data_IF_599398469628
#
_entry.id   IF_599398469628
#
_cell.length_a   1.000
_cell.length_b   1.000
_cell.length_c   1.000
_cell.angle_alpha   90.00
_cell.angle_beta   90.00
_cell.angle_gamma   90.00
#
_symmetry.space_group_name_H-M   'P 1'
#
loop_
_entity.id
_entity.type
_entity.pdbx_description
1 polymer ?
#
# COMPACT_ATOMS: atom_id res chain seq x y z
N UNK A 1 -2.00 -17.53 -0.07
CA UNK A 1 -2.45 -18.92 0.57
C UNK A 1 -2.13 -20.02 -0.71
N UNK A 2 -1.90 -21.37 -0.43
CA UNK A 2 -1.69 -22.36 -1.01
C UNK A 2 -2.30 -22.80 -2.49
N UNK A 3 -2.30 -22.87 -3.69
CA UNK A 3 -3.06 -23.34 -4.60
C UNK A 3 -4.25 -24.41 -3.99
N UNK A 4 -3.89 -25.38 -3.36
CA UNK A 4 -4.63 -26.33 -3.00
C UNK A 4 -5.67 -25.52 -1.68
N UNK A 5 -5.41 -24.98 -1.13
CA UNK A 5 -6.09 -24.90 -0.11
C UNK A 5 -7.63 -23.42 -1.06
N UNK A 6 -6.72 -22.71 -1.60
CA UNK A 6 -8.02 -21.92 -2.97
C UNK A 6 -8.96 -23.14 -3.84
N UNK A 7 -8.39 -23.85 -4.14
CA UNK A 7 -9.23 -25.26 -4.88
C UNK A 7 -10.07 -25.96 -3.41
N UNK A 8 -9.83 -26.36 -2.75
CA UNK A 8 -10.55 -26.79 -1.37
C UNK A 8 -11.86 -26.07 -1.28
N UNK A 9 -11.55 -24.64 -1.32
CA UNK A 9 -12.30 -23.61 -0.91
C UNK A 9 -13.39 -23.04 -2.06
N UNK A 10 -12.54 -23.38 -3.36
CA UNK A 10 -13.57 -23.36 -4.59
C UNK A 10 -14.73 -24.17 -4.84
N UNK A 11 -14.59 -25.69 -4.61
CA UNK A 11 -15.12 -26.70 -4.58
C UNK A 11 -15.91 -26.84 -2.94
N UNK A 12 -15.57 -26.66 -1.84
CA UNK A 12 -16.16 -26.17 -0.55
C UNK A 12 -17.89 -25.19 -1.19
N UNK A 13 -17.10 -24.12 -1.50
CA UNK A 13 -18.18 -23.19 -1.71
C UNK A 13 -18.98 -22.98 -3.35
N UNK A 14 -18.72 -24.22 -3.80
CA UNK A 14 -19.07 -24.42 -5.43
C UNK A 14 -18.82 -23.01 -6.45
N UNK A 15 -17.80 -22.50 -6.28
CA UNK A 15 -17.38 -21.04 -6.97
C UNK A 15 -17.59 -21.43 -8.18
N UNK A 16 -17.80 -20.01 -8.65
CA UNK A 16 -18.16 -20.35 -10.01
C UNK A 16 -16.29 -18.92 -10.71
N UNK A 17 -15.70 -18.83 -10.26
CA UNK A 17 -14.44 -17.88 -10.57
C UNK A 17 -14.07 -17.76 -9.27
N UNK A 18 -12.23 -17.79 -9.58
CA UNK A 18 -11.44 -17.95 -8.63
C UNK A 18 -10.72 -16.20 -8.91
N UNK A 19 -10.86 -15.89 -7.91
CA UNK A 19 -9.78 -14.28 -7.82
C UNK A 19 -9.13 -14.68 -6.83
N UNK A 20 -7.77 -13.91 -7.88
CA UNK A 20 -6.47 -13.62 -6.81
C UNK A 20 -5.87 -12.38 -6.79
N UNK A 21 -5.48 -11.55 -5.65
CA UNK A 21 -5.13 -10.65 -5.89
C UNK A 21 -3.72 -10.38 -4.85
N UNK A 22 -2.70 -9.44 -5.36
CA UNK A 22 -1.22 -9.54 -5.30
C UNK A 22 -0.93 -8.20 -5.04
N UNK A 23 0.31 -7.67 -3.52
CA UNK A 23 0.48 -6.65 -3.99
C UNK A 23 1.94 -7.01 -4.18
N UNK A 24 2.67 -7.51 -3.92
CA UNK A 24 3.89 -7.99 -4.19
C UNK A 24 4.80 -8.41 -5.42
N UNK A 25 5.44 -7.99 -6.14
CA UNK A 25 6.23 -9.01 -7.39
C UNK A 25 6.15 -10.12 -7.25
N UNK A 26 6.94 -11.03 -5.78
CA UNK A 26 6.95 -12.28 -5.78
C UNK A 26 5.47 -13.13 -6.10
N UNK A 27 4.39 -11.91 -5.65
CA UNK A 27 3.07 -12.69 -5.92
C UNK A 27 2.66 -12.85 -7.57
N UNK A 28 2.82 -11.98 -8.28
CA UNK A 28 2.61 -12.41 -9.96
C UNK A 28 3.59 -13.42 -9.84
N UNK A 29 4.53 -14.35 -9.53
CA UNK A 29 5.29 -15.34 -9.72
C UNK A 29 4.66 -16.68 -9.39
N UNK A 30 3.78 -16.74 -8.01
CA UNK A 30 3.33 -17.37 -7.52
C UNK A 30 1.68 -17.65 -7.92
N UNK A 31 1.08 -16.25 -8.80
CA UNK A 31 0.20 -16.75 -9.66
C UNK A 31 0.14 -17.14 -10.93
N UNK A 32 1.43 -16.86 -11.53
CA UNK A 32 1.71 -17.98 -12.50
C UNK A 32 1.78 -19.20 -12.54
N UNK A 33 2.38 -19.97 -11.11
CA UNK A 33 2.62 -21.09 -10.72
C UNK A 33 0.70 -21.68 -10.57
N UNK A 34 0.19 -21.14 -10.06
CA UNK A 34 -1.20 -21.34 -9.53
C UNK A 34 -2.08 -21.59 -10.65
N UNK A 35 -1.57 -20.88 -11.86
CA UNK A 35 -2.63 -20.84 -13.31
C UNK A 35 -1.95 -22.32 -13.72
N UNK A 36 -0.47 -22.35 -14.14
CA UNK A 36 -0.36 -23.66 -14.64
C UNK A 36 -0.42 -25.05 -13.73
N UNK A 37 -0.57 -24.48 -12.45
CA UNK A 37 -1.27 -25.99 -11.59
C UNK A 37 -2.56 -26.11 -11.51
N UNK A 38 -3.45 -24.94 -12.17
CA UNK A 38 -5.05 -25.97 -12.75
C UNK A 38 -4.89 -25.84 -13.84
N UNK A 39 -4.04 -25.64 -14.40
CA UNK A 39 -3.81 -26.63 -16.12
C UNK A 39 -3.28 -28.26 -15.79
N UNK A 40 -2.57 -28.32 -15.29
CA UNK A 40 -2.22 -29.74 -14.56
C UNK A 40 -3.15 -30.55 -14.54
N UNK A 41 -4.04 -29.48 -13.44
CA UNK A 41 -4.96 -30.64 -12.76
C UNK A 41 -6.49 -30.61 -13.09
N UNK A 42 -6.32 -29.80 -14.81
CA UNK A 42 -7.55 -30.00 -15.86
C UNK A 42 -8.47 -29.46 -15.27
N UNK A 43 -8.27 -28.21 -14.89
CA UNK A 43 -9.41 -27.38 -13.65
C UNK A 43 -9.63 -26.22 -14.61
N UNK A 44 -8.59 -25.44 -15.69
CA UNK A 44 -8.93 -24.50 -16.15
C UNK A 44 -9.80 -24.29 -17.12
N UNK A 45 -11.01 -25.17 -17.20
CA UNK A 45 -11.93 -24.67 -18.01
C UNK A 45 -13.23 -24.75 -16.69
N UNK A 46 -13.07 -25.19 -15.59
CA UNK A 46 -14.31 -24.95 -15.07
C UNK A 46 -13.97 -23.77 -14.13
N UNK A 47 -12.84 -23.18 -13.67
CA UNK A 47 -12.39 -22.01 -13.20
C UNK A 47 -11.97 -21.11 -13.93
N UNK A 48 -12.78 -19.96 -14.10
CA UNK A 48 -12.10 -18.68 -14.71
C UNK A 48 -11.37 -18.46 -13.54
N UNK A 49 -10.35 -16.92 -13.91
CA UNK A 49 -10.11 -16.80 -13.28
C UNK A 49 -9.88 -14.94 -13.04
N UNK A 50 -9.95 -14.68 -12.23
CA UNK A 50 -9.60 -12.90 -12.15
C UNK A 50 -8.29 -12.31 -11.17
N UNK A 51 -7.33 -12.22 -11.75
CA UNK A 51 -6.63 -11.40 -11.45
C UNK A 51 -6.43 -10.05 -11.14
N UNK A 52 -6.00 -9.52 -9.86
CA UNK A 52 -5.15 -8.16 -9.57
C UNK A 52 -4.48 -7.59 -8.38
N UNK A 53 -4.36 -6.45 -8.31
CA UNK A 53 -3.47 -6.19 -7.46
C UNK A 53 -2.45 -5.04 -8.24
N UNK A 54 -1.80 -4.44 -7.17
CA UNK A 54 -1.03 -3.47 -7.54
C UNK A 54 0.34 -3.98 -8.25
N UNK A 55 0.86 -5.24 -8.00
CA UNK A 55 2.07 -5.99 -8.80
C UNK A 55 1.81 -6.16 -10.08
N UNK A 56 0.45 -6.24 -10.38
CA UNK A 56 0.01 -6.73 -11.82
C UNK A 56 -0.10 -5.39 -12.86
N UNK A 57 -0.03 -5.95 -13.73
CA UNK A 57 -0.91 -4.87 -15.28
C UNK A 57 -1.20 -5.63 -16.40
N UNK A 58 -2.43 -5.04 -16.89
CA UNK A 58 -3.35 -5.31 -17.56
C UNK A 58 -2.53 -6.42 -18.70
N UNK A 59 -1.65 -5.62 -19.13
CA UNK A 59 -0.69 -6.68 -20.45
C UNK A 59 -0.33 -7.87 -20.20
N UNK A 60 0.31 -7.92 -18.88
CA UNK A 60 0.97 -8.76 -18.19
C UNK A 60 -0.10 -10.40 -18.27
N UNK A 61 -1.36 -9.86 -17.43
CA UNK A 61 -2.16 -10.86 -17.33
C UNK A 61 -2.88 -11.41 -18.31
N UNK A 62 -4.03 -10.19 -19.17
CA UNK A 62 -4.20 -10.51 -20.46
C UNK A 62 -3.63 -10.65 -21.77
N UNK A 63 -2.44 -10.62 -21.89
CA UNK A 63 -1.67 -11.81 -22.48
C UNK A 63 -0.69 -12.06 -22.13
N UNK A 64 0.40 -12.09 -21.78
CA UNK A 64 1.58 -13.02 -21.22
C UNK A 64 0.56 -14.49 -20.67
N UNK A 65 0.21 -14.02 -19.39
CA UNK A 65 -0.99 -14.95 -18.47
C UNK A 65 -1.96 -15.75 -19.32
N UNK A 66 -2.27 -15.07 -20.25
CA UNK A 66 -3.52 -15.34 -20.99
C UNK A 66 -3.37 -16.51 -21.53
N UNK A 67 -1.90 -16.73 -22.46
CA UNK A 67 -1.33 -17.42 -23.03
C UNK A 67 -1.58 -18.69 -22.71
N UNK A 68 -0.54 -18.35 -21.33
CA UNK A 68 -0.65 -19.66 -20.65
C UNK A 68 -1.77 -21.03 -19.94
N UNK A 69 -2.56 -19.48 -19.44
CA UNK A 69 -3.92 -20.28 -18.80
C UNK A 69 -5.01 -20.95 -19.88
N UNK A 70 -5.13 -22.38 -19.91
CA UNK A 70 -6.26 -22.78 -20.91
C UNK A 70 -7.54 -22.56 -20.47
N UNK A 71 -7.87 -21.65 -19.47
CA UNK A 71 -9.14 -21.38 -19.14
C UNK A 71 -9.28 -19.49 -19.52
N UNK A 72 -10.32 -19.13 -18.81
CA UNK A 72 -10.29 -17.80 -19.08
C UNK A 72 -9.46 -17.43 -18.06
N UNK A 73 -8.62 -16.35 -18.04
CA UNK A 73 -7.95 -15.12 -17.13
C UNK A 73 -8.61 -13.67 -17.82
N UNK A 74 -8.37 -12.76 -16.74
CA UNK A 74 -8.59 -12.15 -16.97
C UNK A 74 -8.77 -10.94 -15.78
N UNK A 75 -7.65 -9.36 -16.23
CA UNK A 75 -7.80 -8.77 -14.99
C UNK A 75 -7.74 -7.69 -14.47
N UNK A 76 -8.36 -6.98 -13.40
CA UNK A 76 -9.31 -6.51 -12.42
C UNK A 76 -7.96 -5.41 -11.74
N UNK A 77 -8.30 -4.05 -11.94
CA UNK A 77 -7.58 -2.92 -11.82
C UNK A 77 -7.95 -2.52 -10.28
N UNK A 78 -9.25 -2.71 -10.06
CA UNK A 78 -9.94 -2.83 -9.08
C UNK A 78 -10.97 -3.38 -8.65
N UNK A 79 -11.45 -3.56 -7.11
CA UNK A 79 -12.78 -4.42 -6.96
C UNK A 79 -13.86 -4.21 -7.21
N UNK A 80 -14.42 -2.88 -7.90
CA UNK A 80 -15.17 -2.91 -8.80
C UNK A 80 -15.04 -3.30 -10.40
N UNK A 81 -14.07 -3.21 -10.99
CA UNK A 81 -14.04 -4.14 -12.05
C UNK A 81 -13.86 -5.16 -12.03
N UNK A 82 -13.31 -5.77 -10.64
CA UNK A 82 -13.55 -7.09 -10.58
C UNK A 82 -15.04 -7.69 -10.20
N UNK A 83 -15.92 -7.08 -9.93
CA UNK A 83 -17.22 -7.63 -9.77
C UNK A 83 -17.83 -7.35 -11.08
N UNK A 84 -17.60 -6.31 -11.30
CA UNK A 84 -18.57 -6.49 -12.96
C UNK A 84 -17.94 -7.73 -14.10
N UNK A 85 -16.56 -7.98 -13.50
CA UNK A 85 -15.90 -9.02 -14.86
C UNK A 85 -16.56 -10.47 -14.45
N UNK A 86 -17.18 -10.15 -12.77
CA UNK A 86 -17.28 -12.04 -12.34
C UNK A 86 -18.85 -11.82 -12.84
N UNK A 87 -19.35 -10.43 -12.74
CA UNK A 87 -20.66 -10.85 -13.06
C UNK A 87 -21.22 -11.50 -14.82
N UNK A 88 -20.04 -10.50 -15.45
CA UNK A 88 -19.74 -10.98 -16.71
C UNK A 88 -19.67 -12.36 -17.48
N UNK A 89 -18.49 -12.96 -16.55
CA UNK A 89 -18.01 -14.42 -16.68
C UNK A 89 -18.77 -15.38 -16.04
N UNK A 90 -19.82 -15.17 -14.78
CA UNK A 90 -20.80 -15.81 -14.40
C UNK A 90 -21.83 -15.39 -15.59
N UNK A 91 -22.54 -14.73 -15.86
CA UNK A 91 -23.32 -14.83 -16.99
C UNK A 91 -23.22 -15.00 -18.47
N UNK A 92 -21.81 -15.30 -18.74
CA UNK A 92 -21.82 -15.90 -19.70
C UNK A 92 -21.57 -17.66 -19.42
N UNK A 93 -21.18 -18.35 -18.22
CA UNK A 93 -21.53 -19.96 -17.23
C UNK A 93 -22.73 -20.13 -17.74
N UNK A 94 -23.52 -19.66 -17.18
CA UNK A 94 -24.44 -19.79 -17.26
C UNK A 94 -25.36 -19.38 -18.66
N UNK A 95 -25.49 -19.35 -19.11
CA UNK A 95 -25.68 -19.04 -20.69
C UNK A 95 -26.52 -17.85 -20.86
N UNK A 96 -26.62 -16.79 -20.01
CA UNK A 96 -27.89 -15.56 -19.92
C UNK A 96 -27.81 -14.63 -21.13
N UNK A 97 -29.16 -14.95 -22.46
CA UNK A 97 -28.91 -14.24 -22.82
C UNK A 97 -28.28 -12.80 -23.00
N UNK A 98 -27.10 -12.48 -23.81
CA UNK A 98 -26.36 -11.16 -23.98
C UNK A 98 -25.18 -10.90 -23.55
N UNK A 99 -25.25 -11.92 -22.42
CA UNK A 99 -23.83 -11.93 -21.50
C UNK A 99 -23.18 -12.06 -22.53
N UNK A 100 -21.56 -11.20 -22.67
CA UNK A 100 -20.18 -10.91 -22.53
C UNK A 100 -19.37 -10.42 -22.42
N UNK A 101 -17.95 -11.22 -22.49
CA UNK A 101 -17.22 -10.74 -21.61
C UNK A 101 -16.47 -8.92 -22.51
N UNK A 102 -15.93 -8.72 -21.59
CA UNK A 102 -15.11 -7.50 -22.48
C UNK A 102 -14.34 -8.31 -23.28
N UNK A 103 -13.99 -7.01 -24.17
CA UNK A 103 -12.54 -7.64 -25.27
C UNK A 103 -11.44 -7.39 -24.89
N UNK A 104 -9.99 -8.24 -24.72
CA UNK A 104 -9.05 -8.48 -24.33
C UNK A 104 -8.65 -7.33 -25.24
N UNK A 105 -7.60 -6.59 -24.16
CA UNK A 105 -7.06 -5.20 -24.79
C UNK A 105 -5.57 -5.78 -25.64
N UNK A 106 -5.58 -5.47 -26.90
CA UNK A 106 -4.18 -5.81 -27.27
C UNK A 106 -3.56 -4.71 -27.21
N UNK A 107 -2.13 -5.15 -27.16
CA UNK A 107 -1.19 -4.29 -26.93
C UNK A 107 -1.18 -3.86 -28.11
N UNK A 108 -1.05 -1.77 -27.45
CA UNK A 108 -0.58 -1.10 -28.81
C UNK A 108 1.03 -1.62 -28.85
N UNK A 109 1.52 -1.83 -29.46
CA UNK A 109 3.30 -1.92 -30.00
C UNK A 109 3.39 -0.74 -30.26
N UNK A 110 3.77 -0.06 -29.06
CA UNK A 110 4.36 1.27 -29.10
C UNK A 110 5.95 0.28 -29.21
N UNK A 111 6.47 1.24 -30.58
CA UNK A 111 7.96 0.06 -30.67
C UNK A 111 8.40 0.48 -29.73
N UNK A 112 8.93 -0.23 -29.00
CA UNK A 112 9.43 -0.27 -27.60
C UNK A 112 11.48 0.20 -28.11
N UNK A 113 11.47 1.51 -28.35
CA UNK A 113 12.78 1.57 -28.09
C UNK A 113 13.27 0.77 -27.19
N UNK A 114 14.16 0.26 -28.39
CA UNK A 114 14.79 -1.19 -27.77
C UNK A 114 15.23 -1.22 -26.44
N UNK A 115 14.73 -1.76 -25.36
CA UNK A 115 15.41 -2.31 -24.44
C UNK A 115 17.03 -2.70 -24.88
N UNK A 116 17.59 -1.60 -24.82
CA UNK A 116 18.99 -1.53 -24.79
C UNK A 116 19.25 -2.43 -23.66
N UNK A 117 19.64 -3.81 -24.10
CA UNK A 117 20.89 -4.63 -23.32
C UNK A 117 21.99 -3.25 -22.44
N UNK A 118 21.59 -2.43 -21.90
CA UNK A 118 22.80 -1.54 -21.33
C UNK A 118 23.76 -3.18 -20.53
N UNK A 119 24.41 -3.35 -21.02
CA UNK A 119 25.34 -4.56 -20.10
C UNK A 119 25.44 -3.96 -18.97
N UNK A 120 25.20 -4.50 -17.81
CA UNK A 120 25.21 -3.78 -16.73
C UNK A 120 26.96 -4.05 -16.67
N UNK A 121 27.74 -3.50 -16.60
CA UNK A 121 29.10 -3.38 -16.11
C UNK A 121 28.85 -3.37 -14.60
N UNK A 122 29.30 -4.52 -13.97
CA UNK A 122 29.48 -4.12 -12.33
C UNK A 122 30.04 -3.16 -12.37
N UNK A 123 29.63 -1.85 -12.01
CA UNK A 123 30.82 -1.22 -10.77
C UNK A 123 31.43 -1.42 -9.64
N UNK A 124 32.46 -1.96 -9.97
CA UNK A 124 33.20 -2.27 -8.92
C UNK A 124 33.02 -1.24 -7.45
N UNK A 125 32.35 -1.26 -6.52
CA UNK A 125 32.54 -0.66 -5.19
C UNK A 125 30.96 0.08 -5.11
N UNK A 126 30.80 0.32 -4.05
CA UNK A 126 29.54 0.99 -3.02
C UNK A 126 29.79 2.55 -4.04
N UNK A 127 28.50 3.08 -4.39
CA UNK A 127 28.37 4.21 -4.91
C UNK A 127 27.19 5.18 -3.97
N UNK A 128 27.46 6.03 -3.21
CA UNK A 128 26.64 6.96 -2.24
C UNK A 128 26.17 7.66 -3.33
N UNK A 129 24.69 7.93 -3.38
CA UNK A 129 23.87 9.15 -4.20
C UNK A 129 24.34 10.26 -3.41
N UNK A 130 24.23 11.30 -4.84
CA UNK A 130 24.53 13.09 -4.43
C UNK A 130 23.64 13.74 -3.35
N UNK A 131 22.87 12.58 -2.53
CA UNK A 131 22.32 13.24 -1.06
C UNK A 131 22.68 14.04 -0.83
N UNK A 132 22.55 15.54 0.00
CA UNK A 132 23.69 16.28 1.23
C UNK A 132 23.70 15.88 2.45
N UNK A 133 24.65 15.96 2.51
CA UNK A 133 25.19 15.49 4.08
C UNK A 133 25.12 16.17 5.06
N UNK A 134 25.32 17.77 4.52
CA UNK A 134 25.17 18.73 5.36
C UNK A 134 24.26 19.05 6.59
N UNK A 135 22.61 19.14 6.05
CA UNK A 135 21.82 19.51 6.78
C UNK A 135 21.54 18.98 8.04
N UNK A 136 21.00 20.03 9.23
CA UNK A 136 20.76 19.73 10.20
C UNK A 136 19.84 18.68 10.57
N UNK A 137 20.37 18.14 11.53
CA UNK A 137 19.89 17.11 12.32
C UNK A 137 18.84 17.70 13.56
N UNK A 138 17.38 17.30 13.32
CA UNK A 138 16.86 17.70 14.68
C UNK A 138 16.73 17.22 15.49
N UNK A 139 16.56 17.66 16.84
CA UNK A 139 16.56 17.08 18.44
C UNK A 139 15.11 17.00 18.17
N UNK A 140 15.27 15.34 18.62
CA UNK A 140 14.06 14.69 18.98
C UNK A 140 13.52 15.17 20.22
N UNK A 141 12.04 15.29 20.61
CA UNK A 141 12.07 15.79 21.81
C UNK A 141 11.65 14.58 23.37
N UNK A 142 11.83 13.70 22.39
CA UNK A 142 12.27 12.24 23.12
C UNK A 142 12.94 11.16 22.73
N UNK A 143 13.87 10.44 23.07
CA UNK A 143 14.26 9.07 22.71
C UNK A 143 13.46 8.12 23.00
N UNK A 144 13.28 7.30 22.29
CA UNK A 144 12.28 5.90 22.34
C UNK A 144 10.65 5.79 22.01
N UNK A 145 9.88 5.46 22.72
CA UNK A 145 8.31 5.34 22.10
C UNK A 145 7.39 5.98 22.94
N UNK A 146 6.58 6.11 22.35
CA UNK A 146 5.21 6.73 23.03
C UNK A 146 4.40 6.41 22.30
N UNK A 147 3.25 6.05 23.04
CA UNK A 147 1.56 5.55 22.43
C UNK A 147 1.07 6.68 23.06
N UNK A 148 -0.46 7.38 21.64
CA UNK A 148 -1.49 8.06 21.63
C UNK A 148 -2.79 7.42 21.44
N UNK A 149 -3.78 7.30 22.41
CA UNK A 149 -5.14 6.67 22.28
C UNK A 149 -5.76 7.68 22.18
N UNK A 150 -7.33 7.14 21.13
CA UNK A 150 -8.32 7.83 21.81
C UNK A 150 -8.45 9.20 20.95
N UNK A 151 -7.75 9.44 19.51
CA UNK A 151 -7.43 10.25 19.10
C UNK A 151 -9.22 10.00 17.75
N UNK A 152 -9.54 11.73 18.20
CA UNK A 152 -10.77 11.45 17.33
C UNK A 152 -11.02 11.80 16.32
N UNK A 153 -11.96 10.99 15.45
CA UNK A 153 -12.28 11.44 14.10
C UNK A 153 -12.15 12.71 12.94
N UNK A 154 -12.11 13.60 14.09
CA UNK A 154 -12.18 15.00 13.44
C UNK A 154 -10.60 15.48 13.17
N UNK A 155 -9.70 15.11 14.15
CA UNK A 155 -8.27 15.40 14.09
C UNK A 155 -7.95 15.25 13.13
N UNK A 156 -8.26 14.04 12.45
CA UNK A 156 -7.78 13.30 11.20
C UNK A 156 -8.31 13.19 9.84
N UNK A 157 -9.69 13.56 9.55
CA UNK A 157 -10.38 13.15 8.74
C UNK A 157 -10.20 14.17 7.93
N UNK A 158 -10.06 15.15 7.87
CA UNK A 158 -9.07 16.42 7.46
C UNK A 158 -8.28 15.98 6.54
N UNK A 159 -7.50 14.79 6.77
CA UNK A 159 -6.33 14.65 6.07
C UNK A 159 -6.77 13.27 5.38
N UNK A 160 -8.07 13.16 4.63
CA UNK A 160 -8.47 11.87 4.16
C UNK A 160 -8.09 12.39 2.29
N UNK A 161 -7.50 11.73 1.71
CA UNK A 161 -7.23 11.80 0.49
C UNK A 161 -8.74 10.94 -0.29
N UNK A 162 -9.67 12.42 -0.74
CA UNK A 162 -11.09 12.32 -1.07
C UNK A 162 -10.68 11.82 -2.84
N UNK A 163 -9.55 11.94 -3.46
CA UNK A 163 -9.42 11.26 -4.72
C UNK A 163 -9.08 10.12 -4.77
N UNK A 164 -8.36 9.26 -4.09
CA UNK A 164 -7.52 8.26 -3.44
C UNK A 164 -8.89 7.48 -3.06
N UNK A 165 -9.32 8.00 -1.85
CA UNK A 165 -10.65 7.31 -1.91
C UNK A 165 -11.99 7.15 -3.34
N UNK A 166 -12.78 8.27 -3.68
CA UNK A 166 -13.37 8.07 -4.17
C UNK A 166 -13.04 7.22 -5.99
N UNK A 167 -11.84 8.03 -6.62
CA UNK A 167 -11.57 7.48 -7.76
C UNK A 167 -10.63 5.75 -7.64
N UNK A 168 -10.06 5.79 -6.31
CA UNK A 168 -9.15 4.71 -5.89
C UNK A 168 -9.97 3.57 -5.54
N UNK A 169 -10.43 3.69 -4.11
CA UNK A 169 -11.40 2.24 -3.82
C UNK A 169 -12.89 2.18 -3.80
N UNK A 170 -13.31 3.52 -4.19
CA UNK A 170 -14.56 3.49 -4.66
C UNK A 170 -15.27 3.39 -6.40
N UNK A 171 -14.06 3.62 -6.78
CA UNK A 171 -14.13 3.29 -8.30
C UNK A 171 -15.39 4.79 -9.07
N UNK A 172 -15.51 5.76 -8.39
CA UNK A 172 -16.05 6.78 -9.01
C UNK A 172 -15.17 7.42 -10.32
N UNK A 173 -15.86 7.26 -11.41
CA UNK A 173 -15.44 7.72 -12.99
C UNK A 173 -16.40 7.84 -13.96
N UNK A 174 -16.15 9.13 -14.30
CA UNK A 174 -16.78 9.28 -15.49
C UNK A 174 -17.26 7.87 -17.07
N UNK A 175 -18.10 7.79 -17.17
CA UNK A 175 -18.23 6.82 -18.00
C UNK A 175 -17.60 7.23 -19.39
N UNK A 176 -16.70 6.34 -20.11
CA UNK A 176 -16.30 6.66 -21.44
C UNK A 176 -16.43 7.20 -22.34
N UNK A 177 -17.83 7.11 -22.57
CA UNK A 177 -18.80 7.09 -23.94
C UNK A 177 -19.05 9.06 -23.87
N UNK A 178 -18.41 9.44 -22.45
CA UNK A 178 -18.63 11.11 -22.70
C UNK A 178 -20.18 11.41 -21.99
N UNK A 179 -20.85 10.60 -22.15
CA UNK A 179 -22.50 10.07 -22.14
C UNK A 179 -22.68 10.78 -20.52
N UNK A 180 -22.84 11.56 -19.58
CA UNK A 180 -23.18 11.15 -17.90
C UNK A 180 -22.72 12.31 -17.80
N UNK A 181 -22.99 12.09 -16.31
CA UNK A 181 -21.95 13.38 -15.12
C UNK A 181 -20.62 13.57 -15.05
N UNK A 182 -19.84 14.35 -14.92
CA UNK A 182 -18.50 14.79 -15.10
C UNK A 182 -17.97 14.02 -13.32
N UNK A 183 -16.79 13.49 -13.43
CA UNK A 183 -15.89 13.39 -12.36
C UNK A 183 -16.56 13.76 -11.05
N UNK A 184 -16.52 15.64 -11.33
CA UNK A 184 -16.66 16.80 -10.44
C UNK A 184 -18.34 16.91 -9.83
N UNK A 185 -19.42 16.54 -10.69
CA UNK A 185 -20.67 16.06 -10.59
C UNK A 185 -20.90 15.00 -9.67
N UNK A 186 -20.49 13.87 -9.92
CA UNK A 186 -20.29 12.82 -9.27
C UNK A 186 -19.78 12.89 -8.06
N UNK A 187 -18.50 13.06 -7.92
CA UNK A 187 -17.94 13.78 -6.48
C UNK A 187 -18.93 14.33 -5.28
N UNK A 188 -19.98 15.42 -5.76
CA UNK A 188 -20.50 16.29 -4.95
C UNK A 188 -21.92 15.44 -4.94
N UNK A 189 -22.03 14.30 -6.30
CA UNK A 189 -23.70 14.11 -6.16
C UNK A 189 -23.60 12.53 -4.91
N UNK A 190 -22.36 12.14 -5.37
CA UNK A 190 -22.63 10.50 -5.12
C UNK A 190 -21.75 10.66 -3.94
N UNK A 191 -20.30 10.90 -4.13
CA UNK A 191 -18.83 10.92 -3.24
C UNK A 191 -19.31 11.39 -1.88
N UNK A 192 -19.30 12.48 -1.63
CA UNK A 192 -19.29 13.26 -1.09
C UNK A 192 -20.20 12.80 0.45
N UNK A 193 -21.61 12.72 -0.30
CA UNK A 193 -22.78 12.78 0.40
C UNK A 193 -22.94 11.38 1.07
N UNK A 194 -22.11 10.01 0.62
CA UNK A 194 -21.58 8.71 0.63
C UNK A 194 -20.61 8.82 2.17
N UNK A 195 -19.74 9.56 2.11
CA UNK A 195 -18.54 9.78 2.60
C UNK A 195 -18.89 10.54 3.86
N UNK A 196 -19.68 11.73 4.19
CA UNK A 196 -20.77 12.34 5.29
C UNK A 196 -21.37 10.85 5.80
N UNK A 197 -22.19 10.46 5.27
CA UNK A 197 -23.02 9.11 5.84
C UNK A 197 -22.24 7.91 6.14
N UNK A 198 -21.31 7.91 5.93
CA UNK A 198 -20.18 6.92 6.41
C UNK A 198 -19.49 6.81 8.31
N UNK A 199 -18.65 8.06 7.96
CA UNK A 199 -18.34 9.19 8.48
C UNK A 199 -19.20 9.18 9.95
N UNK A 200 -20.09 9.89 10.09
CA UNK A 200 -21.32 9.75 10.62
C UNK A 200 -21.56 8.87 11.54
N UNK A 201 -21.78 7.11 10.38
CA UNK A 201 -22.13 6.06 10.93
C UNK A 201 -20.69 5.51 11.99
N UNK A 202 -19.69 5.52 11.88
CA UNK A 202 -18.25 5.51 12.37
C UNK A 202 -18.33 5.90 13.59
N UNK A 203 -18.75 7.46 13.73
CA UNK A 203 -18.68 7.62 14.81
C UNK A 203 -19.78 7.72 15.68
N UNK A 204 -21.05 7.59 15.11
CA UNK A 204 -22.24 7.20 15.92
C UNK A 204 -21.98 5.68 16.63
N UNK A 205 -21.62 5.06 16.03
CA UNK A 205 -21.64 3.56 15.91
C UNK A 205 -20.24 3.20 17.04
N UNK A 206 -19.68 4.24 17.02
CA UNK A 206 -18.12 4.08 17.53
C UNK A 206 -17.00 3.15 17.12
N UNK A 207 -16.85 2.93 15.56
CA UNK A 207 -16.84 1.94 14.74
C UNK A 207 -15.05 2.25 14.82
N UNK A 208 -14.38 3.24 15.39
CA UNK A 208 -13.16 3.41 15.70
C UNK A 208 -12.34 3.76 16.66
N UNK A 209 -11.27 3.12 16.80
CA UNK A 209 -10.24 3.13 17.86
C UNK A 209 -8.70 3.38 17.43
N UNK A 210 -8.47 5.25 17.05
CA UNK A 210 -7.61 5.38 16.24
C UNK A 210 -6.75 5.27 17.37
N UNK A 211 -5.36 5.24 16.86
CA UNK A 211 -4.07 5.06 18.09
C UNK A 211 -2.73 5.04 17.10
N UNK A 212 -1.69 5.17 18.02
CA UNK A 212 -0.59 5.31 17.30
C UNK A 212 0.52 4.98 18.66
N UNK A 213 1.52 4.24 17.53
CA UNK A 213 3.01 3.94 18.33
C UNK A 213 4.19 4.54 17.38
N UNK A 214 4.70 5.36 17.86
CA UNK A 214 6.01 6.17 17.23
C UNK A 214 6.97 6.20 18.16
N UNK A 215 7.88 6.40 17.79
CA UNK A 215 9.57 6.89 18.71
C UNK A 215 10.58 7.56 17.50
N UNK A 216 11.48 8.19 18.35
CA UNK A 216 12.78 8.35 17.55
C UNK A 216 13.95 7.37 18.47
N UNK A 217 14.99 7.33 17.23
CA UNK A 217 16.02 6.75 17.62
C UNK A 217 17.39 7.46 17.25
N UNK A 218 18.45 6.82 17.67
CA UNK A 218 19.90 7.23 16.91
C UNK A 218 20.34 6.77 15.69
N UNK A 219 20.66 6.92 14.70
CA UNK A 219 21.27 6.53 13.83
C UNK A 219 22.47 6.81 12.98
N UNK A 220 22.91 5.98 12.18
CA UNK A 220 23.71 5.90 11.27
C UNK A 220 23.88 4.98 9.86
N UNK A 221 24.07 5.36 8.76
CA UNK A 221 24.18 4.88 7.40
C UNK A 221 25.57 4.69 7.43
N UNK A 222 25.26 3.46 6.95
CA UNK A 222 26.57 2.56 6.35
C UNK A 222 26.17 1.76 5.00
N UNK A 223 26.97 1.85 4.12
CA UNK A 223 26.43 1.76 2.73
C UNK A 223 24.96 1.33 1.95
N UNK A 224 24.18 0.82 1.77
CA UNK A 224 23.16 0.38 1.65
C UNK A 224 21.94 0.23 2.92
N UNK A 225 22.83 -0.02 4.31
CA UNK A 225 22.43 0.03 5.34
C UNK A 225 21.93 1.38 5.94
N UNK A 226 20.83 1.37 7.23
CA UNK A 226 20.54 2.00 8.18
C UNK A 226 20.52 1.27 9.43
N UNK A 227 21.91 1.56 10.13
CA UNK A 227 21.95 1.31 11.43
C UNK A 227 21.53 2.05 12.37
N UNK A 228 20.23 1.30 13.17
CA UNK A 228 19.48 2.26 14.52
C UNK A 228 20.39 1.78 15.74
N UNK A 229 20.81 2.94 16.41
CA UNK A 229 21.63 2.79 17.72
C UNK A 229 20.98 2.20 18.99
N UNK A 230 21.60 1.57 20.19
CA UNK A 230 21.13 1.76 21.40
C UNK A 230 21.19 3.24 22.17
N UNK A 231 20.93 3.70 23.55
CA UNK A 231 20.99 4.39 24.46
C UNK A 231 22.55 3.95 24.63
N UNK A 232 23.86 3.33 24.56
CA UNK A 232 25.19 3.19 24.45
C UNK A 232 26.23 3.68 23.38
N UNK A 233 25.17 3.52 21.86
CA UNK A 233 25.29 3.52 20.70
C UNK A 233 26.34 2.82 20.42
N UNK A 234 25.81 1.34 20.50
CA UNK A 234 25.74 0.35 19.59
C UNK A 234 24.59 -0.36 18.66
N UNK A 235 25.05 -0.97 17.92
CA UNK A 235 24.03 -1.35 16.94
C UNK A 235 23.24 -2.22 17.67
N UNK A 236 21.34 -1.32 17.66
CA UNK A 236 20.45 -2.34 18.12
C UNK A 236 19.59 -2.78 17.01
N UNK A 237 20.02 -2.40 15.95
CA UNK A 237 19.02 -3.35 14.54
C UNK A 237 19.73 -2.73 13.30
N UNK A 238 19.21 -3.30 12.11
CA UNK A 238 19.90 -2.92 10.61
C UNK A 238 18.85 -3.43 9.54
N UNK A 239 18.72 -1.88 8.86
CA UNK A 239 17.46 -2.15 7.42
C UNK A 239 18.58 -1.97 6.55
N UNK A 240 18.35 -3.37 5.53
CA UNK A 240 19.38 -2.75 4.63
C UNK A 240 17.95 -2.45 3.08
N UNK A 241 18.55 -1.34 2.40
CA UNK A 241 17.73 -1.14 1.67
C UNK A 241 18.49 -1.45 0.07
N UNK A 242 17.48 -1.32 -1.13
CA UNK A 242 17.97 -1.83 -2.48
C UNK A 242 18.01 0.04 -2.82
N UNK A 243 18.93 0.05 -3.69
CA UNK A 243 19.69 0.84 -4.48
C UNK A 243 18.88 1.06 -5.56
N UNK A 244 18.88 2.60 -6.19
CA UNK A 244 18.33 2.26 -7.48
C UNK A 244 19.38 2.52 -8.40
N UNK A 245 18.97 1.53 -9.77
CA UNK A 245 20.13 1.29 -10.52
C UNK A 245 20.33 2.27 -11.28
N UNK A 246 19.38 3.21 -11.85
CA UNK A 246 19.18 4.66 -12.86
C UNK A 246 19.43 5.67 -11.57
N UNK A 247 19.65 7.39 -12.34
CA UNK A 247 19.18 8.04 -12.15
C UNK A 247 20.33 9.18 -10.91
N UNK A 248 19.63 9.17 -9.93
CA UNK A 248 20.43 9.65 -9.13
C UNK A 248 21.08 8.06 -8.21
N UNK A 249 20.26 7.03 -8.16
CA UNK A 249 20.69 5.91 -7.49
C UNK A 249 20.49 5.82 -6.35
N UNK A 250 19.60 6.48 -5.57
CA UNK A 250 19.23 7.01 -4.24
C UNK A 250 18.70 5.14 -3.58
N UNK A 251 19.35 5.45 -2.50
CA UNK A 251 18.72 4.25 -1.41
C UNK A 251 18.29 5.42 -0.25
N UNK A 252 17.30 4.38 0.90
CA UNK A 252 16.56 5.17 1.83
C UNK A 252 17.72 5.65 3.30
N UNK A 253 18.91 4.07 2.94
CA UNK A 253 20.75 4.88 3.69
C UNK A 253 21.12 6.62 3.46
N UNK A 254 20.83 6.65 2.33
CA UNK A 254 21.46 8.29 2.07
C UNK A 254 21.19 9.18 2.56
N UNK A 255 19.79 9.01 2.88
CA UNK A 255 19.00 10.02 3.67
C UNK A 255 19.68 10.24 4.96
N UNK A 256 20.38 9.60 5.92
CA UNK A 256 20.64 9.65 7.01
C UNK A 256 22.83 10.19 7.27
N UNK A 257 22.90 10.70 8.68
CA UNK A 257 24.26 10.56 8.68
C UNK A 257 25.44 9.57 8.45
N UNK A 258 25.84 9.54 7.66
CA UNK A 258 27.34 8.03 7.49
C UNK A 258 28.19 8.26 8.34
N UNK A 259 27.98 7.15 8.62
CA UNK A 259 28.88 6.49 9.89
C UNK A 259 30.44 7.29 10.06
N UNK A 260 31.20 7.56 9.10
CA UNK A 260 31.98 7.69 8.81
C UNK A 260 32.58 8.97 9.04
N UNK A 261 31.14 9.87 9.03
CA UNK A 261 30.94 11.42 9.53
C UNK A 261 31.50 11.86 11.04
N UNK A 262 30.96 10.53 12.01
CA UNK A 262 31.47 10.61 12.87
C UNK A 262 30.15 11.28 13.94
N UNK A 263 29.28 11.88 13.06
CA UNK A 263 27.83 12.29 13.92
C UNK A 263 26.85 11.28 13.81
N UNK A 264 25.51 11.48 14.62
CA UNK A 264 24.36 10.69 14.57
C UNK A 264 23.17 11.58 14.21
N UNK A 265 22.98 10.55 13.61
CA UNK A 265 21.24 11.12 12.91
C UNK A 265 20.19 10.70 13.55
N UNK A 266 18.62 11.07 13.43
CA UNK A 266 17.76 10.30 14.06
C UNK A 266 16.46 9.97 12.59
N UNK A 267 16.34 8.60 13.28
CA UNK A 267 14.81 8.14 12.62
C UNK A 267 14.07 8.34 13.51
N UNK A 268 12.62 8.03 12.12
CA UNK A 268 11.46 7.90 12.93
C UNK A 268 10.52 7.05 12.77
N UNK A 269 9.85 5.96 13.69
CA UNK A 269 8.78 4.95 13.22
C UNK A 269 7.81 5.33 13.93
N UNK A 270 6.64 5.21 13.04
CA UNK A 270 5.51 4.93 13.43
C UNK A 270 4.65 3.99 13.38
N UNK A 271 4.03 3.37 13.98
CA UNK A 271 2.67 2.65 13.05
C UNK A 271 1.63 3.18 13.62
N UNK A 272 0.00 3.02 13.28
CA UNK A 272 -1.07 3.79 13.19
C UNK A 272 -1.84 2.62 12.67
N UNK A 273 -2.86 3.11 13.47
CA UNK A 273 -4.50 1.75 13.39
C UNK A 273 -5.82 2.94 13.70
N UNK A 274 -6.95 2.03 12.96
CA UNK A 274 -8.12 2.72 13.47
C UNK A 274 -9.01 2.20 14.13
N UNK A 275 -8.41 0.21 14.47
CA UNK A 275 -8.96 -0.03 15.45
C UNK A 275 -9.10 -1.53 14.93
N UNK A 276 -10.01 -2.65 15.60
CA UNK A 276 -10.55 -3.82 14.79
C UNK A 276 -12.14 -3.69 15.02
N UNK A 277 -12.61 -2.73 15.71
CA UNK A 277 -14.54 -2.79 15.52
C UNK A 277 -14.78 -2.93 14.06
N UNK A 278 -14.24 -2.05 13.33
CA UNK A 278 -14.14 -1.52 11.70
C UNK A 278 -13.69 -3.02 11.11
N UNK A 279 -13.16 -3.59 11.11
CA UNK A 279 -12.68 -4.83 10.68
C UNK A 279 -14.03 -5.34 10.96
N UNK A 280 -14.41 -5.63 11.91
CA UNK A 280 -15.58 -6.85 12.93
C UNK A 280 -16.88 -6.39 11.85
N UNK A 281 -17.49 -5.00 11.74
CA UNK A 281 -18.61 -5.00 11.21
C UNK A 281 -18.31 -5.20 9.42
N UNK A 282 -17.20 -5.00 8.78
CA UNK A 282 -16.78 -4.99 7.47
C UNK A 282 -16.96 -6.52 7.09
N UNK A 283 -16.30 -7.60 8.05
CA UNK A 283 -16.61 -8.48 8.17
C UNK A 283 -18.47 -9.52 8.24
N UNK A 284 -19.34 -8.55 9.18
CA UNK A 284 -20.57 -8.96 8.92
C UNK A 284 -21.31 -8.29 7.57
N UNK A 285 -20.68 -7.22 7.03
CA UNK A 285 -21.45 -6.87 5.83
C UNK A 285 -21.73 -7.55 4.85
N UNK A 286 -19.80 -8.27 4.91
CA UNK A 286 -19.55 -9.51 3.81
C UNK A 286 -19.99 -11.01 4.15
N UNK A 287 -20.88 -10.99 5.42
CA UNK A 287 -21.32 -12.31 5.86
C UNK A 287 -22.86 -12.36 5.11
N UNK A 288 -23.73 -11.00 5.04
CA UNK A 288 -25.03 -11.00 4.98
C UNK A 288 -25.06 -10.33 3.16
N UNK A 289 -24.06 -10.49 2.47
CA UNK A 289 -23.76 -10.28 1.19
C UNK A 289 -24.19 -9.36 0.44
N UNK A 290 -23.63 -8.29 1.93
CA UNK A 290 -24.05 -6.35 1.67
C UNK A 290 -22.66 -6.65 0.87
N UNK A 291 -22.21 -6.92 -0.21
CA UNK A 291 -20.88 -6.92 -0.83
C UNK A 291 -20.68 -5.51 -1.12
N UNK A 292 -21.33 -4.74 -1.66
CA UNK A 292 -21.04 -3.43 -2.09
C UNK A 292 -21.22 -2.11 -0.75
N UNK A 293 -21.79 -2.67 0.15
CA UNK A 293 -21.26 -1.76 1.48
C UNK A 293 -20.35 -1.90 1.84
N UNK A 294 -20.07 -3.17 2.29
CA UNK A 294 -18.44 -4.29 2.72
C UNK A 294 -17.50 -3.36 1.69
N UNK A 295 -17.12 -3.16 0.65
CA UNK A 295 -16.70 -2.34 -0.05
C UNK A 295 -16.21 -0.90 0.26
N UNK A 296 -17.16 -0.37 0.37
CA UNK A 296 -17.09 1.24 0.47
C UNK A 296 -16.68 1.45 1.67
N UNK A 297 -16.96 0.40 3.23
CA UNK A 297 -16.82 0.38 4.33
C UNK A 297 -15.44 -0.14 4.40
N UNK A 298 -14.88 -0.79 4.00
CA UNK A 298 -13.59 -1.39 3.98
C UNK A 298 -12.64 -0.25 3.10
N UNK A 299 -12.64 0.00 2.02
CA UNK A 299 -12.16 1.49 1.63
C UNK A 299 -12.05 2.32 2.40
N UNK A 300 -12.79 2.87 2.72
CA UNK A 300 -12.93 3.77 3.52
C UNK A 300 -11.70 3.54 4.86
N UNK A 301 -12.18 2.75 5.55
CA UNK A 301 -11.11 2.46 6.60
C UNK A 301 -9.98 2.24 6.57
N UNK A 302 -9.14 1.59 5.72
CA UNK A 302 -8.08 1.30 4.49
C UNK A 302 -7.78 3.18 4.96
N UNK A 303 -8.51 4.03 3.94
CA UNK A 303 -8.32 5.67 3.56
C UNK A 303 -7.90 6.07 5.15
N UNK A 304 -8.93 6.38 6.21
CA UNK A 304 -8.86 6.57 7.33
C UNK A 304 -7.62 6.26 8.18
N UNK A 305 -6.79 5.40 8.10
CA UNK A 305 -5.19 4.82 8.70
C UNK A 305 -4.46 5.29 7.82
N UNK A 306 -4.43 5.72 6.20
CA UNK A 306 -3.34 6.54 5.60
C UNK A 306 -3.75 7.98 6.63
N UNK A 307 -4.52 8.70 6.47
CA UNK A 307 -5.15 9.98 7.40
C UNK A 307 -4.41 10.24 7.89
N UNK A 308 -4.81 9.18 9.42
CA UNK A 308 -4.25 8.93 10.65
C UNK A 308 -2.60 8.94 10.72
N UNK A 309 -2.48 8.18 9.16
CA UNK A 309 -1.14 8.25 9.62
C UNK A 309 -0.07 9.51 8.81
N UNK A 310 -0.75 9.99 7.79
CA UNK A 310 -0.53 11.37 7.34
C UNK A 310 -0.71 12.67 8.39
N UNK A 311 -1.77 12.74 9.44
CA UNK A 311 -1.69 13.58 10.10
C UNK A 311 -0.32 13.20 11.32
N UNK A 312 -0.09 12.08 11.73
CA UNK A 312 0.66 11.86 12.71
C UNK A 312 2.26 12.57 12.05
N UNK A 313 2.22 12.11 10.86
CA UNK A 313 3.17 12.22 9.76
C UNK A 313 3.53 13.79 10.03
N UNK A 314 2.37 14.80 10.08
CA UNK A 314 2.83 16.08 10.26
C UNK A 314 2.77 16.79 11.74
N UNK A 315 2.45 16.04 12.77
CA UNK A 315 2.76 16.06 14.05
C UNK A 315 4.34 15.53 14.52
N UNK A 316 4.74 14.82 13.87
CA UNK A 316 6.28 14.55 13.77
C UNK A 316 6.77 15.57 13.32
N UNK A 317 7.02 15.85 12.25
CA UNK A 317 7.24 16.96 11.43
C UNK A 317 7.60 18.72 12.53
N UNK A 318 6.18 18.70 13.01
CA UNK A 318 6.04 19.56 14.37
C UNK A 318 7.14 19.33 15.37
N UNK A 319 6.87 18.52 16.00
CA UNK A 319 7.98 17.98 16.93
C UNK A 319 9.39 17.87 17.01
N UNK A 320 9.68 17.97 15.35
CA UNK A 320 11.15 17.85 14.85
C UNK A 320 11.91 19.39 14.55
N UNK A 321 10.68 20.17 14.81
CA UNK A 321 10.48 21.87 14.41
C UNK A 321 10.37 22.34 13.45
N UNK A 322 10.27 21.40 11.56
CA UNK A 322 9.80 22.14 10.58
C UNK A 322 9.05 22.03 10.26
N UNK A 323 7.91 21.77 10.96
CA UNK A 323 6.34 22.31 10.55
C UNK A 323 6.09 23.53 9.76
N UNK A 324 7.19 24.56 10.11
CA UNK A 324 6.91 25.70 9.45
C UNK A 324 7.67 25.34 8.06
N UNK A 325 7.83 24.74 7.44
CA UNK A 325 7.95 24.61 6.21
C UNK A 325 6.63 23.36 5.08
N UNK A 326 6.10 23.81 6.42
CA UNK A 326 4.52 22.89 5.69
C UNK A 326 3.70 23.69 4.63
N UNK A 327 3.48 23.28 3.34
CA UNK A 327 2.63 23.89 2.97
C UNK A 327 1.20 23.97 3.68
N UNK A 328 0.53 25.49 3.73
CA UNK A 328 -0.53 25.94 4.00
C UNK A 328 -1.73 25.17 2.96
N UNK A 329 -1.91 24.88 2.32
CA UNK A 329 -2.50 24.33 1.32
C UNK A 329 -2.62 22.72 1.23
N UNK A 330 -3.81 22.21 1.69
CA UNK A 330 -4.28 20.61 2.08
C UNK A 330 -3.62 19.88 0.73
N UNK A 331 -3.76 20.30 -0.36
CA UNK A 331 -3.77 19.51 -1.84
C UNK A 331 -1.96 20.04 -2.57
N UNK A 332 -1.44 20.88 -1.40
CA UNK A 332 0.04 21.02 -1.91
C UNK A 332 0.48 19.58 -0.82
N UNK A 333 -0.14 19.54 0.62
CA UNK A 333 0.11 18.26 1.98
C UNK A 333 0.04 16.98 0.73
N UNK A 334 -0.78 16.84 0.02
CA UNK A 334 -0.88 15.25 -0.69
C UNK A 334 -0.18 15.48 -1.43
N UNK A 335 0.43 16.68 -2.33
CA UNK A 335 1.58 16.29 -3.41
C UNK A 335 2.79 16.35 -2.81
N UNK A 336 3.11 16.03 -1.42
CA UNK A 336 4.45 15.85 -0.58
C UNK A 336 5.33 17.16 -0.79
N UNK A 337 4.91 18.18 -1.01
CA UNK A 337 5.03 18.95 -0.77
C UNK A 337 6.36 20.01 0.38
N UNK A 338 6.08 18.86 1.58
CA UNK A 338 6.29 18.97 2.71
C UNK A 338 7.94 18.69 3.02
N UNK A 339 8.34 19.37 3.86
CA UNK A 339 9.97 18.51 4.31
C UNK A 339 9.93 17.06 5.02
N UNK A 340 10.85 16.01 4.17
CA UNK A 340 10.63 14.66 4.50
C UNK A 340 10.06 14.09 3.74
N UNK A 341 9.78 12.74 4.55
CA UNK A 341 9.24 11.88 3.72
C UNK A 341 8.55 10.60 4.87
N UNK A 342 7.98 9.75 4.45
CA UNK A 342 7.37 8.43 5.04
C UNK A 342 7.38 7.50 4.20
N UNK A 343 7.75 6.38 5.12
CA UNK A 343 7.86 5.37 3.72
C UNK A 343 7.58 4.02 4.59
N UNK A 344 6.67 3.49 3.74
CA UNK A 344 5.57 2.06 4.40
C UNK A 344 6.29 0.82 3.82
N UNK A 345 6.82 0.21 4.21
CA UNK A 345 7.48 -1.37 4.29
C UNK A 345 6.58 -2.19 3.07
N UNK A 346 7.14 -3.06 2.34
CA UNK A 346 6.92 -3.20 1.40
C UNK A 346 6.55 -2.59 -0.29
N UNK A 347 6.98 -1.41 -0.15
CA UNK A 347 6.75 -0.57 -1.22
C UNK A 347 8.55 -0.26 -1.88
N UNK A 348 8.37 0.24 -3.27
CA UNK A 348 9.79 0.25 -4.04
C UNK A 348 11.01 0.45 -3.14
N UNK A 349 11.12 1.60 -2.29
CA UNK A 349 12.14 1.75 -1.78
C UNK A 349 12.14 1.29 -0.56
N UNK A 350 11.58 0.29 -0.03
CA UNK A 350 11.72 -0.71 1.22
C UNK A 350 10.61 -1.94 1.35
N UNK A 351 11.26 -2.60 0.18
CA UNK A 351 10.53 -3.96 -0.01
C UNK A 351 10.19 -4.86 0.76
N UNK A 352 11.25 -4.82 1.56
CA UNK A 352 11.12 -6.08 2.32
C UNK A 352 10.36 -5.89 3.76
N UNK A 353 9.11 -6.94 3.45
CA UNK A 353 7.67 -7.07 4.86
C UNK A 353 8.53 -7.32 6.11
N UNK A 354 10.34 -8.46 5.99
CA UNK A 354 10.69 -9.02 7.42
C UNK A 354 10.96 -8.07 8.29
N UNK A 355 11.47 -6.69 7.68
CA UNK A 355 12.00 -5.87 8.61
C UNK A 355 10.88 -5.07 9.27
N UNK A 356 9.41 -5.02 9.36
CA UNK A 356 8.23 -5.03 10.13
C UNK A 356 8.38 -5.67 11.46
N UNK A 357 9.29 -6.68 11.50
CA UNK A 357 9.43 -7.40 12.92
C UNK A 357 10.12 -6.86 13.74
N UNK A 358 11.63 -6.16 12.74
CA UNK A 358 12.33 -4.89 14.02
C UNK A 358 11.73 -4.01 14.23
N UNK A 359 10.83 -2.99 13.39
CA UNK A 359 9.58 -2.32 14.15
C UNK A 359 9.09 -2.41 14.76
N UNK A 360 8.33 -3.62 14.87
CA UNK A 360 7.35 -4.13 15.88
C UNK A 360 8.30 -4.01 17.43
N UNK A 361 9.42 -5.38 17.19
CA UNK A 361 10.42 -4.96 17.90
C UNK A 361 10.47 -3.80 18.85
N UNK A 362 11.05 -2.91 18.58
CA UNK A 362 10.95 -1.28 18.90
C UNK A 362 10.23 -0.39 19.32
N UNK A 363 9.12 -0.67 18.40
CA UNK A 363 7.30 -0.01 19.32
C UNK A 363 6.64 -0.18 19.83
N UNK A 364 6.59 -1.69 19.47
CA UNK A 364 5.59 -2.74 19.95
C UNK A 364 4.11 -2.42 19.79
N UNK A 365 3.97 -2.57 18.96
CA UNK A 365 2.71 -2.59 18.93
C UNK A 365 1.13 -2.73 19.13
N UNK A 366 1.49 -3.93 19.67
CA UNK A 366 0.71 -5.03 20.62
C UNK A 366 -0.16 -3.70 21.38
N UNK A 367 1.09 -2.83 21.77
CA UNK A 367 0.24 -1.65 22.92
C UNK A 367 -1.04 -0.91 22.50
N UNK A 368 -1.36 -0.87 21.28
CA UNK A 368 -1.94 -0.34 20.48
C UNK A 368 -3.44 -1.31 19.72
N UNK A 369 -3.23 -2.51 20.25
CA UNK A 369 -3.81 -3.84 19.30
C UNK A 369 -3.33 -4.45 18.33
N UNK A 370 -1.74 -3.95 17.36
CA UNK A 370 -1.83 -4.02 16.28
C UNK A 370 -0.63 -5.12 16.41
N UNK A 371 -0.88 -6.35 15.55
CA UNK A 371 0.06 -7.36 15.49
C UNK A 371 0.39 -8.01 14.14
N UNK A 372 1.50 -8.28 14.22
CA UNK A 372 2.11 -9.09 12.89
C UNK A 372 1.66 -10.51 12.77
N UNK A 373 1.26 -11.51 11.02
CA UNK A 373 0.89 -12.48 10.90
C UNK A 373 2.20 -13.21 11.10
N UNK A 374 2.72 -14.45 10.13
CA UNK A 374 3.34 -14.90 9.88
C UNK A 374 4.23 -14.04 8.69
N UNK A 375 3.09 -13.76 7.74
CA UNK A 375 3.58 -13.08 6.59
C UNK A 375 3.96 -11.87 6.84
N UNK A 376 4.32 -11.17 7.73
CA UNK A 376 4.58 -9.96 7.98
C UNK A 376 3.63 -8.70 7.84
N UNK A 377 2.31 -9.39 7.69
CA UNK A 377 1.11 -8.12 7.60
C UNK A 377 0.52 -7.81 9.08
N UNK A 378 0.07 -6.76 9.14
CA UNK A 378 -0.47 -5.71 10.00
C UNK A 378 -1.88 -6.19 10.68
N UNK A 379 -2.11 -6.48 11.83
CA UNK A 379 -3.33 -7.02 12.10
C UNK A 379 -3.91 -6.02 13.18
N UNK A 380 -5.30 -5.23 13.22
CA UNK A 380 -6.19 -5.38 12.28
C UNK A 380 -5.75 -4.47 10.44
N UNK A 381 -6.25 -5.07 9.68
CA UNK A 381 -5.56 -4.45 8.52
C UNK A 381 -5.87 -2.86 8.35
N UNK A 382 -6.57 -2.17 8.97
CA UNK A 382 -6.74 -0.86 8.96
C UNK A 382 -5.88 -0.30 9.72
N UNK A 383 -4.42 -1.02 9.52
CA UNK A 383 -2.97 -0.51 10.03
C UNK A 383 -1.85 -0.44 8.86
N UNK A 384 -1.37 0.65 9.61
CA UNK A 384 -0.18 0.86 8.56
C UNK A 384 1.11 1.64 9.45
N UNK A 385 2.38 1.19 8.57
CA UNK A 385 3.52 1.44 9.49
C UNK A 385 4.27 2.18 8.13
N UNK A 386 5.25 2.70 9.43
CA UNK A 386 6.46 3.47 8.39
C UNK A 386 7.30 3.96 8.87
N UNK A 387 9.01 4.18 8.05
CA UNK A 387 9.67 4.82 8.67
C UNK A 387 9.63 6.48 8.32
N UNK A 388 10.19 7.22 8.96
CA UNK A 388 10.31 8.72 9.00
C UNK A 388 11.25 9.07 8.77
N UNK A 389 11.62 10.07 7.54
CA UNK A 389 12.79 10.52 7.53
C UNK A 389 12.63 12.40 7.19
N UNK A 390 13.46 13.06 7.98
CA UNK A 390 13.46 14.36 8.36
C UNK A 390 13.91 15.12 7.34
N UNK A 391 15.14 14.64 6.38
CA UNK A 391 16.12 14.97 5.21
C UNK A 391 15.11 15.61 3.98
N UNK A 392 15.72 17.33 4.28
CA UNK A 392 15.04 17.86 3.08
C UNK A 392 14.74 17.42 1.72
N UNK A 393 15.68 16.43 1.29
CA UNK A 393 15.70 16.12 0.07
C UNK A 393 14.55 14.73 -0.34
N UNK A 394 14.18 13.89 0.75
CA UNK A 394 13.66 13.04 0.96
C UNK A 394 12.12 12.86 0.48
N UNK A 395 12.16 12.14 -0.83
CA UNK A 395 10.80 12.32 -1.67
C UNK A 395 10.65 10.72 -1.72
N UNK A 396 9.75 10.53 -2.64
CA UNK A 396 9.19 8.71 -2.45
C UNK A 396 9.89 9.30 -3.89
N UNK A 397 10.38 7.60 -3.67
CA UNK A 397 10.89 6.98 -4.97
C UNK A 397 10.92 5.25 -5.22
N UNK A 398 11.23 4.78 -6.08
CA UNK A 398 10.86 3.26 -6.56
C UNK A 398 12.40 3.18 -6.79
N UNK A 399 12.96 1.74 -6.19
CA UNK A 399 14.41 1.37 -6.19
C UNK A 399 14.62 0.54 -6.82
N UNK A 400 13.63 -0.19 -7.93
CA UNK A 400 13.74 -0.77 -9.05
C UNK A 400 13.89 0.07 -10.35
#
# INVERSE_FOLDING_TARGET
QPVSAILEAAEEHRADVIGMSGLLVKSTVIMKENLQELNQRKMAADYPVILGGAALTRAYVEQDLHEIYQGEVRYARDAFEGLRLMDALIGVKRGVPGAKLPELKQRRVRPSAAAAEVEERPQEGHVRSDVATDNPVPEPPFEGTRVIKGIQLKEYASWLDEGALFKGQWGLKQARSGDGPSYEELVETEGRPRLRGLLDRLQTDNLLEAAVVYGYFPCVSKDDDLIVLDEQGNERTRFTFPRQRRGRRLCLADFFRPEESGETDVVGFQVVTVGSRIGEETAKLFASDSYRDYLELHGLSVQLAEALAEYWHARVRAELGFAGEDPADVEDMFALKYRGARFSLGYGACPDLEDRAKIAEMLRPERIGVHLSEEFQLHPEQSTDAIVIHHPEAKYFNAR
#
